data_IF_277286305564
#
_entry.id   IF_277286305564
#
_cell.length_a   1.000
_cell.length_b   1.000
_cell.length_c   1.000
_cell.angle_alpha   90.00
_cell.angle_beta   90.00
_cell.angle_gamma   90.00
#
_symmetry.space_group_name_H-M   'P 1'
#
loop_
_entity.id
_entity.type
_entity.pdbx_description
1 polymer ?
#
# COMPACT_ATOMS: atom_id res chain seq x y z
N UNK A 1 -9.93 16.52 21.70
CA UNK A 1 -9.16 17.35 22.45
C UNK A 1 -7.78 18.38 21.52
N UNK A 2 -6.97 17.44 21.22
CA UNK A 2 -6.02 18.17 20.55
C UNK A 2 -5.59 19.06 19.25
N UNK A 3 -6.67 18.52 18.56
CA UNK A 3 -6.85 19.52 17.57
C UNK A 3 -7.91 20.93 17.83
N UNK A 4 -8.10 20.80 19.14
CA UNK A 4 -8.84 21.90 19.97
C UNK A 4 -8.05 23.41 19.81
N UNK A 5 -6.40 22.74 20.04
CA UNK A 5 -5.12 23.87 19.89
C UNK A 5 -4.92 23.88 19.00
N UNK A 6 -5.02 25.24 18.45
CA UNK A 6 -4.56 26.20 17.33
C UNK A 6 -2.91 25.65 16.74
N UNK A 7 -1.86 25.97 17.62
CA UNK A 7 -0.87 25.51 17.71
C UNK A 7 -0.30 23.93 16.80
N UNK A 8 -1.68 22.95 17.16
CA UNK A 8 -1.25 21.55 17.16
C UNK A 8 -1.61 21.31 15.74
N UNK A 9 -2.97 21.84 15.44
CA UNK A 9 -3.68 22.14 14.25
C UNK A 9 -2.27 22.57 13.25
N UNK A 10 -1.93 23.83 13.26
CA UNK A 10 -0.55 24.23 12.57
C UNK A 10 0.44 23.22 12.43
N UNK A 11 0.81 22.77 13.31
CA UNK A 11 1.87 21.52 13.34
C UNK A 11 1.19 20.61 12.46
N UNK A 12 0.34 20.11 12.57
CA UNK A 12 -0.15 18.74 11.97
C UNK A 12 -0.61 19.47 10.54
N UNK A 13 -0.41 20.44 10.40
CA UNK A 13 -0.33 21.03 8.05
C UNK A 13 0.66 20.86 7.70
N UNK A 14 1.62 21.47 8.49
CA UNK A 14 3.11 21.88 8.29
C UNK A 14 3.94 20.47 7.70
N UNK A 15 3.59 19.40 8.60
CA UNK A 15 4.07 18.13 8.61
C UNK A 15 3.16 17.26 7.26
N UNK A 16 2.00 17.40 7.12
CA UNK A 16 1.62 16.89 5.87
C UNK A 16 0.66 15.81 6.48
N UNK A 17 -0.14 16.24 7.55
CA UNK A 17 -1.01 15.08 8.44
C UNK A 17 -2.16 15.48 7.64
N UNK A 18 -2.64 16.09 7.03
CA UNK A 18 -4.07 16.11 6.46
C UNK A 18 -3.83 15.31 5.17
N UNK A 19 -2.54 15.08 4.03
CA UNK A 19 -2.58 14.17 3.46
C UNK A 19 -1.96 12.87 3.78
N UNK A 20 -1.72 12.63 4.96
CA UNK A 20 -1.38 11.29 5.27
C UNK A 20 -3.10 10.94 6.49
N UNK A 21 -3.74 11.67 6.85
CA UNK A 21 -5.25 11.18 6.76
C UNK A 21 -6.13 11.22 6.10
N UNK A 22 -5.81 11.65 4.58
CA UNK A 22 -6.98 11.11 3.70
C UNK A 22 -6.39 9.66 2.78
N UNK A 23 -5.24 9.88 2.75
CA UNK A 23 -3.96 8.17 2.64
C UNK A 23 -4.59 7.03 3.55
N UNK A 24 -4.69 7.63 4.83
CA UNK A 24 -5.21 6.60 5.98
C UNK A 24 -6.41 6.02 5.31
N UNK A 25 -7.49 6.90 5.08
CA UNK A 25 -9.04 6.51 5.22
C UNK A 25 -8.79 6.11 3.49
N UNK A 26 -8.08 6.14 2.68
CA UNK A 26 -8.94 5.49 1.52
C UNK A 26 -8.12 4.33 1.99
N UNK A 27 -6.89 3.76 2.35
CA UNK A 27 -6.68 2.07 2.46
C UNK A 27 -7.17 1.30 3.60
N UNK A 28 -8.26 2.70 4.86
CA UNK A 28 -8.94 1.76 5.85
C UNK A 28 -10.29 0.77 4.79
N UNK A 29 -10.60 1.60 3.59
CA UNK A 29 -11.79 1.38 3.02
C UNK A 29 -10.82 0.30 2.35
N UNK A 30 -9.91 0.00 1.52
CA UNK A 30 -9.43 -1.15 0.98
C UNK A 30 -9.53 -2.31 1.82
N UNK A 31 -8.90 -1.99 2.81
CA UNK A 31 -8.98 -2.97 3.54
C UNK A 31 -10.14 -3.93 4.51
N UNK A 32 -11.14 -2.75 4.68
CA UNK A 32 -12.62 -3.12 4.47
C UNK A 32 -13.21 -4.02 3.83
N UNK A 33 -13.04 -3.77 2.51
CA UNK A 33 -13.52 -4.45 1.39
C UNK A 33 -12.77 -5.80 1.31
N UNK A 34 -11.64 -6.11 1.81
CA UNK A 34 -11.22 -7.59 1.78
C UNK A 34 -11.63 -8.56 3.14
N UNK A 35 -12.63 -7.78 4.33
CA UNK A 35 -13.43 -9.02 5.32
C UNK A 35 -14.58 -9.82 4.44
N UNK A 36 -13.79 -10.94 4.27
CA UNK A 36 -14.15 -12.41 3.76
C UNK A 36 -15.16 -13.04 4.36
N UNK A 37 -16.44 -12.31 4.08
CA UNK A 37 -17.71 -13.06 4.86
C UNK A 37 -17.35 -14.89 5.54
N UNK A 38 -17.21 -14.71 6.51
CA UNK A 38 -17.36 -16.83 6.51
C UNK A 38 -18.86 -17.06 6.16
N UNK A 39 -18.80 -17.84 5.38
CA UNK A 39 -19.94 -18.58 4.40
C UNK A 39 -20.79 -19.51 4.82
N UNK A 40 -22.13 -18.56 4.39
CA UNK A 40 -22.66 -19.42 4.23
C UNK A 40 -24.05 -18.63 3.52
N UNK A 41 -23.97 -18.58 1.71
CA UNK A 41 -25.32 -18.68 0.82
C UNK A 41 -24.32 -18.73 -0.62
N UNK A 42 -24.73 -19.29 -1.25
CA UNK A 42 -23.67 -19.19 -2.68
C UNK A 42 -24.36 -18.34 -3.94
N UNK A 43 -24.25 -17.41 -3.69
CA UNK A 43 -24.39 -16.20 -4.42
C UNK A 43 -23.74 -15.19 -4.51
N UNK A 44 -22.90 -15.02 -3.28
CA UNK A 44 -21.64 -13.89 -3.19
C UNK A 44 -20.48 -14.73 -3.65
N UNK A 45 -20.34 -15.73 -3.85
CA UNK A 45 -18.86 -16.40 -4.72
C UNK A 45 -18.30 -16.14 -5.75
N UNK A 46 -18.60 -15.33 -6.78
CA UNK A 46 -17.96 -14.80 -7.57
C UNK A 46 -16.81 -13.95 -7.84
N UNK A 47 -16.72 -13.23 -6.67
CA UNK A 47 -15.68 -12.65 -6.22
C UNK A 47 -14.75 -13.29 -5.28
N UNK A 48 -14.94 -14.15 -4.42
CA UNK A 48 -14.08 -15.03 -3.39
C UNK A 48 -13.27 -16.04 -4.25
N UNK A 49 -13.86 -16.45 -5.29
CA UNK A 49 -13.17 -17.40 -6.59
C UNK A 49 -12.47 -16.18 -7.32
N UNK A 50 -12.13 -15.27 -7.66
CA UNK A 50 -11.30 -14.43 -8.66
C UNK A 50 -9.95 -14.41 -7.87
N UNK A 51 -9.48 -15.56 -9.24
CA UNK A 51 -7.93 -15.36 -8.85
C UNK A 51 -7.03 -13.93 -8.71
N UNK A 52 -6.23 -13.48 -7.61
CA UNK A 52 -5.89 -12.66 -7.26
C UNK A 52 -5.10 -12.10 -8.30
N UNK A 53 -5.30 -10.88 -9.04
CA UNK A 53 -4.91 -10.10 -10.18
C UNK A 53 -3.23 -10.30 -10.35
N UNK A 54 -2.51 -11.11 -10.99
CA UNK A 54 -0.89 -11.02 -11.28
C UNK A 54 -0.30 -9.75 -12.15
N UNK A 55 -0.35 -8.63 -10.87
CA UNK A 55 -0.51 -7.26 -11.58
C UNK A 55 1.25 -6.82 -11.70
N UNK A 56 1.40 -7.15 -10.69
CA UNK A 56 3.32 -6.25 -10.15
C UNK A 56 4.20 -6.68 -10.57
N UNK A 57 5.06 -6.26 -10.44
CA UNK A 57 6.11 -6.54 -10.97
C UNK A 57 7.17 -5.47 -10.22
N UNK A 58 8.47 -6.05 -10.04
CA UNK A 58 9.53 -5.38 -9.22
C UNK A 58 10.98 -5.43 -9.92
N UNK A 59 11.81 -4.38 -9.40
CA UNK A 59 13.48 -4.99 -9.51
C UNK A 59 13.83 -5.39 -8.43
N UNK A 60 14.41 -6.48 -8.39
CA UNK A 60 15.00 -6.79 -7.41
C UNK A 60 16.76 -5.91 -7.03
N UNK A 61 17.18 -6.48 -6.16
CA UNK A 61 18.53 -6.15 -5.96
C UNK A 61 19.59 -5.85 -7.10
N UNK A 62 19.32 -7.52 -7.58
CA UNK A 62 20.17 -7.55 -8.99
C UNK A 62 19.94 -6.78 -9.84
N UNK A 63 18.94 -6.17 -9.65
CA UNK A 63 18.82 -5.46 -11.36
C UNK A 63 17.67 -5.90 -12.49
N UNK A 64 17.49 -7.64 -11.63
CA UNK A 64 16.28 -8.40 -12.27
C UNK A 64 14.90 -7.55 -12.14
N UNK A 65 13.96 -7.89 -13.15
CA UNK A 65 12.84 -7.51 -13.18
C UNK A 65 12.10 -8.88 -12.83
N UNK A 66 11.14 -9.24 -11.30
CA UNK A 66 10.47 -10.37 -11.13
C UNK A 66 8.79 -10.30 -11.24
N UNK A 67 8.12 -10.73 -12.04
CA UNK A 67 7.02 -10.44 -11.91
C UNK A 67 6.19 -11.77 -13.59
N UNK A 68 4.92 -11.05 -13.37
CA UNK A 68 3.94 -10.83 -13.13
C UNK A 68 3.41 -11.46 -11.50
N UNK A 69 2.95 -10.78 -10.59
CA UNK A 69 3.14 -11.41 -8.84
C UNK A 69 1.41 -10.96 -8.52
N UNK A 70 1.07 -10.91 -7.56
CA UNK A 70 0.10 -10.54 -6.89
C UNK A 70 0.79 -9.81 -5.85
N UNK A 71 0.18 -8.63 -5.25
CA UNK A 71 -0.03 -7.51 -4.69
C UNK A 71 0.61 -8.55 -3.01
N UNK A 72 0.38 -9.75 -2.52
CA UNK A 72 0.59 -10.63 -1.43
C UNK A 72 2.22 -10.90 -1.91
N UNK A 73 2.58 -11.19 -3.14
CA UNK A 73 3.71 -11.68 -3.24
C UNK A 73 4.75 -10.65 -3.01
N UNK A 74 4.50 -9.06 -3.02
CA UNK A 74 5.19 -7.94 -2.65
C UNK A 74 5.74 -8.02 -1.69
N UNK A 75 4.60 -8.12 -0.44
CA UNK A 75 4.82 -8.10 0.83
C UNK A 75 5.30 -9.25 1.45
N UNK A 76 5.72 -10.65 0.54
CA UNK A 76 6.76 -11.61 0.81
C UNK A 76 8.05 -11.46 0.61
N UNK A 77 8.25 -10.53 -0.27
CA UNK A 77 9.47 -10.10 -0.68
C UNK A 77 10.10 -9.13 0.26
N UNK A 78 9.23 -8.24 0.62
CA UNK A 78 9.68 -7.14 1.52
C UNK A 78 10.07 -8.05 2.67
N UNK A 79 9.08 -8.33 3.48
CA UNK A 79 9.59 -9.90 4.48
C UNK A 79 10.99 -10.45 4.24
N UNK A 80 11.22 -10.99 3.04
CA UNK A 80 12.85 -11.44 2.59
C UNK A 80 13.85 -10.53 2.63
N UNK A 81 13.61 -9.13 2.42
CA UNK A 81 14.61 -8.10 2.25
C UNK A 81 14.78 -7.58 0.67
N UNK A 82 13.91 -9.02 0.14
CA UNK A 82 14.76 -8.96 -1.59
C UNK A 82 14.13 -7.72 -1.78
N UNK A 83 13.59 -6.95 -1.43
CA UNK A 83 13.36 -5.09 -2.15
C UNK A 83 13.24 -4.47 -0.51
N UNK A 84 13.85 -3.16 -1.47
CA UNK A 84 14.06 -2.18 -0.05
C UNK A 84 12.80 -0.94 -0.36
N UNK A 85 12.53 0.28 -0.38
CA UNK A 85 11.99 1.52 -0.11
C UNK A 85 12.32 2.35 -1.61
N UNK A 86 13.35 2.08 -1.87
CA UNK A 86 13.76 2.36 -3.16
C UNK A 86 13.69 1.28 -4.06
N UNK A 87 13.56 0.59 -4.39
CA UNK A 87 13.24 -0.59 -5.48
C UNK A 87 12.07 0.01 -6.14
N UNK A 88 11.99 0.05 -7.16
CA UNK A 88 10.75 0.37 -8.77
C UNK A 88 9.90 -0.89 -8.14
N UNK A 89 8.49 -0.41 -8.48
CA UNK A 89 7.92 -1.01 -8.75
C UNK A 89 6.55 -0.62 -9.73
N UNK A 90 6.17 -1.91 -10.82
CA UNK A 90 5.15 -1.12 -11.72
C UNK A 90 3.77 -2.17 -11.56
N UNK A 91 2.67 -2.20 -12.09
CA UNK A 91 1.32 -2.74 -12.01
C UNK A 91 0.94 -1.96 -13.46
N UNK A 92 0.05 -3.23 -14.24
CA UNK A 92 -0.66 -2.88 -14.73
C UNK A 92 -1.28 -1.49 -14.76
N UNK A 93 -1.92 -0.72 -14.00
CA UNK A 93 -2.72 0.65 -13.87
C UNK A 93 -2.06 1.93 -13.93
N UNK A 94 -0.45 1.32 -14.06
CA UNK A 94 0.77 2.67 -14.00
C UNK A 94 0.99 3.26 -14.95
N UNK A 95 1.05 4.29 -15.53
CA UNK A 95 1.80 4.97 -16.39
C UNK A 95 2.91 4.25 -16.72
N UNK A 96 4.00 4.26 -15.36
CA UNK A 96 5.62 4.02 -15.44
C UNK A 96 6.18 3.72 -13.88
N UNK A 97 7.50 3.03 -14.19
CA UNK A 97 7.84 2.49 -12.98
C UNK A 97 7.89 3.14 -12.29
N UNK A 98 7.81 3.35 -11.03
CA UNK A 98 7.65 4.06 -9.32
C UNK A 98 8.30 3.27 -8.58
N UNK A 99 9.15 3.81 -7.48
CA UNK A 99 9.64 3.63 -6.34
C UNK A 99 8.99 3.15 -5.24
N UNK A 100 9.21 2.06 -4.67
CA UNK A 100 8.00 1.15 -3.47
C UNK A 100 7.40 2.60 -3.01
N UNK A 101 8.51 3.57 -2.70
CA UNK A 101 8.00 4.40 -1.46
C UNK A 101 6.43 6.04 -1.67
N UNK A 102 6.67 5.69 -3.11
CA UNK A 102 5.96 6.60 -3.61
C UNK A 102 4.74 6.01 -4.86
N UNK A 103 4.31 4.99 -4.02
CA UNK A 103 3.09 4.05 -4.40
C UNK A 103 2.48 3.83 -2.78
N UNK A 104 1.47 4.73 -3.13
CA UNK A 104 1.10 4.73 -1.71
C UNK A 104 0.03 3.25 -1.51
N UNK A 105 -0.49 2.73 -2.19
CA UNK A 105 -1.13 1.08 -1.58
C UNK A 105 0.19 0.29 -1.16
N UNK A 106 1.25 0.29 -1.94
CA UNK A 106 2.53 -0.43 -1.45
C UNK A 106 3.17 -0.05 -0.34
N UNK A 107 3.17 1.33 -0.36
CA UNK A 107 3.40 2.16 0.82
C UNK A 107 2.79 1.81 2.41
N UNK A 108 1.56 1.85 2.01
CA UNK A 108 0.50 1.77 3.17
C UNK A 108 0.62 0.23 3.82
N UNK A 109 0.60 -0.70 2.42
CA UNK A 109 0.76 -2.52 2.83
C UNK A 109 2.23 -2.48 3.78
N UNK A 110 2.85 -1.90 3.68
CA UNK A 110 4.25 -2.82 4.04
C UNK A 110 4.87 -1.68 4.99
N UNK A 111 4.31 -0.32 5.35
CA UNK A 111 4.73 0.39 6.46
C UNK A 111 4.00 -0.07 7.90
N UNK A 112 3.65 -1.18 7.98
CA UNK A 112 3.19 -2.23 9.05
C UNK A 112 4.91 -1.83 10.16
N UNK A 113 4.81 -1.07 11.60
CA UNK A 113 5.87 -0.96 12.05
C UNK A 113 6.98 0.37 11.42
N UNK A 114 6.96 0.76 9.98
CA UNK A 114 7.80 1.94 10.20
C UNK A 114 7.52 3.48 9.96
N UNK A 115 8.20 4.09 10.28
CA UNK A 115 7.71 6.05 10.28
C UNK A 115 8.06 6.28 8.61
N UNK A 116 7.93 5.69 7.56
CA UNK A 116 7.90 6.43 6.39
C UNK A 116 6.62 6.89 5.94
N UNK A 117 5.74 6.74 6.52
CA UNK A 117 4.05 7.64 6.36
C UNK A 117 4.45 9.00 5.91
N UNK A 118 5.59 9.59 6.83
CA UNK A 118 5.99 11.29 6.71
C UNK A 118 5.92 11.39 5.10
N UNK A 119 5.68 12.37 4.48
CA UNK A 119 5.69 12.99 2.94
C UNK A 119 7.03 13.34 3.26
N UNK A 120 7.80 13.30 2.29
CA UNK A 120 8.72 14.08 1.50
C UNK A 120 9.02 15.07 1.19
N UNK A 121 8.97 16.48 2.44
CA UNK A 121 8.93 17.56 2.13
C UNK A 121 9.62 18.18 0.77
#
# INVERSE_FOLDING_TARGET
VLMKVLPNVEACVLVGGCVLAVDLLTVAHEASERIAIPLQSNLLAATAFMEPLKEWLYIGKDGVQVGPMEKDAIRRAWSKKNIDWTSKCWASSMTDWKRLRDIRELRWALALRLPVLTPTQ
#
